data_IF_804080062941
#
_entry.id   IF_804080062941
#
_cell.length_a   1.000
_cell.length_b   1.000
_cell.length_c   1.000
_cell.angle_alpha   90.00
_cell.angle_beta   90.00
_cell.angle_gamma   90.00
#
_symmetry.space_group_name_H-M   'P 1'
#
loop_
_entity.id
_entity.type
_entity.pdbx_description
1 polymer ?
#
# COMPACT_ATOMS: atom_id res chain seq x y z
N UNK A 1 2.07 15.35 0.76
CA UNK A 1 1.65 14.55 0.09
C UNK A 1 1.76 13.39 0.64
N UNK A 2 1.10 12.10 -0.11
CA UNK A 2 0.61 10.71 0.62
C UNK A 2 2.56 10.17 0.11
N UNK A 3 3.08 9.52 1.32
CA UNK A 3 3.99 8.40 0.92
C UNK A 3 3.29 7.20 0.95
N UNK A 4 4.15 6.53 0.14
CA UNK A 4 3.52 4.90 -0.12
C UNK A 4 4.14 4.27 0.09
N UNK A 5 3.80 2.78 1.20
CA UNK A 5 4.78 1.70 1.54
C UNK A 5 3.81 0.24 1.11
N UNK A 6 5.02 0.00 0.26
CA UNK A 6 4.93 -1.44 0.12
C UNK A 6 5.36 -2.86 0.25
N UNK A 7 5.20 -3.47 1.09
CA UNK A 7 5.13 -4.89 1.79
C UNK A 7 5.33 -5.89 1.35
N UNK A 8 6.53 -6.15 0.29
CA UNK A 8 6.70 -7.40 -0.72
C UNK A 8 7.27 -8.54 0.41
N UNK A 9 6.87 -9.78 -0.38
CA UNK A 9 7.37 -10.81 -0.20
C UNK A 9 8.33 -11.35 -1.43
N UNK A 10 9.43 -11.96 -0.57
CA UNK A 10 10.94 -12.27 -1.69
C UNK A 10 11.20 -13.51 -0.96
N UNK A 11 11.99 -14.05 -1.89
CA UNK A 11 12.51 -15.68 -1.10
C UNK A 11 13.56 -15.54 0.54
N UNK A 12 13.82 -14.01 0.29
CA UNK A 12 14.87 -14.01 1.88
C UNK A 12 14.16 -13.65 2.68
N UNK A 13 13.01 -12.77 2.56
CA UNK A 13 11.71 -12.61 3.70
C UNK A 13 11.02 -11.59 2.81
N UNK A 14 10.60 -10.66 4.19
CA UNK A 14 10.01 -9.05 3.72
C UNK A 14 10.72 -7.85 3.10
N UNK A 15 10.25 -7.50 2.28
CA UNK A 15 10.75 -6.07 1.89
C UNK A 15 10.10 -4.88 2.09
N UNK A 16 10.39 -3.48 2.34
CA UNK A 16 9.67 -2.69 1.79
C UNK A 16 10.30 -1.41 0.96
N UNK A 17 9.37 -1.53 -0.01
CA UNK A 17 9.31 -0.33 -1.18
C UNK A 17 8.54 0.68 -0.38
N UNK A 18 9.65 1.89 -0.60
CA UNK A 18 8.79 3.31 -0.53
C UNK A 18 8.43 4.05 -2.30
N UNK A 19 7.38 4.61 -2.18
CA UNK A 19 7.05 5.59 -3.43
C UNK A 19 6.11 6.87 -2.94
N UNK A 20 6.46 7.85 -3.92
CA UNK A 20 5.51 8.81 -3.81
C UNK A 20 4.74 8.82 -4.92
N UNK A 21 4.54 7.68 -6.38
CA UNK A 21 3.97 7.84 -6.85
C UNK A 21 2.93 6.32 -6.66
N UNK A 22 1.72 5.81 -6.63
CA UNK A 22 1.32 4.78 -6.75
C UNK A 22 0.88 3.65 -8.22
N UNK A 23 0.52 4.82 -8.98
CA UNK A 23 1.30 4.36 -10.52
C UNK A 23 2.18 4.25 -11.32
N UNK A 24 3.22 4.73 -10.94
CA UNK A 24 5.00 4.25 -11.22
C UNK A 24 5.24 2.73 -10.62
N UNK A 25 4.93 2.54 -9.56
CA UNK A 25 4.73 1.82 -8.74
C UNK A 25 4.21 0.40 -9.76
N UNK A 26 2.76 0.55 -9.67
CA UNK A 26 1.83 -0.08 -10.56
C UNK A 26 2.76 -0.71 -11.73
N UNK A 27 2.94 0.13 -12.42
CA UNK A 27 3.86 0.48 -13.63
C UNK A 27 4.99 -1.04 -13.80
N UNK A 28 5.95 -0.56 -12.39
CA UNK A 28 7.15 -1.11 -12.27
C UNK A 28 7.12 -2.66 -11.71
N UNK A 29 6.12 -2.67 -11.13
CA UNK A 29 5.47 -4.48 -10.65
C UNK A 29 4.44 -4.88 -11.59
N UNK A 30 4.33 -4.76 -12.60
CA UNK A 30 3.10 -5.40 -13.33
C UNK A 30 1.88 -5.54 -13.10
N UNK A 31 1.61 -4.55 -12.09
CA UNK A 31 0.39 -5.42 -11.23
C UNK A 31 -0.92 -3.61 -11.98
N UNK A 32 -1.71 -3.95 -11.68
CA UNK A 32 -2.96 -3.00 -12.21
C UNK A 32 -3.66 -2.13 -10.81
N UNK A 33 -4.19 -1.44 -10.94
CA UNK A 33 -4.96 -0.21 -10.50
C UNK A 33 -6.75 -1.47 -10.64
N UNK A 34 -6.93 -1.52 -9.66
CA UNK A 34 -8.73 -2.09 -10.18
C UNK A 34 -9.55 -1.35 -9.70
N UNK A 35 -9.45 -0.03 -8.93
CA UNK A 35 -10.19 0.98 -8.63
C UNK A 35 -9.86 1.79 -7.31
N UNK A 36 -10.65 2.63 -7.08
CA UNK A 36 -10.03 3.61 -5.82
C UNK A 36 -11.29 2.80 -4.27
N UNK A 37 -10.36 3.51 -3.36
CA UNK A 37 -11.24 2.79 -1.91
C UNK A 37 -11.80 4.34 -1.91
N UNK A 38 -13.37 3.91 -1.79
CA UNK A 38 -14.16 4.74 -1.21
C UNK A 38 -15.32 4.59 0.06
N UNK A 39 -14.92 3.61 0.67
CA UNK A 39 -15.18 3.03 1.83
C UNK A 39 -15.16 3.89 2.56
N UNK A 40 -16.58 4.98 3.09
CA UNK A 40 -16.33 6.02 4.27
C UNK A 40 -16.20 5.54 5.91
N UNK A 41 -16.20 4.26 6.03
CA UNK A 41 -16.16 3.50 7.66
C UNK A 41 -14.57 3.46 7.77
N UNK A 42 -13.54 3.44 7.22
CA UNK A 42 -12.21 3.52 6.91
C UNK A 42 -11.36 4.96 7.32
N UNK A 43 -10.50 5.32 7.70
CA UNK A 43 -9.82 6.56 7.99
C UNK A 43 -10.09 7.55 6.92
N UNK A 44 -10.02 8.47 7.13
CA UNK A 44 -9.97 9.95 5.65
C UNK A 44 -9.16 9.51 5.30
N UNK A 45 -8.06 9.38 5.51
CA UNK A 45 -6.76 9.27 4.85
C UNK A 45 -6.36 8.38 3.69
N UNK A 46 -7.35 7.32 4.06
CA UNK A 46 -6.87 6.09 3.15
C UNK A 46 -8.23 6.26 2.49
N UNK A 47 -9.19 7.06 2.43
CA UNK A 47 -10.13 7.64 0.89
C UNK A 47 -9.58 7.91 0.10
N UNK A 48 -10.18 7.31 -1.01
CA UNK A 48 -9.36 8.12 -2.56
C UNK A 48 -8.18 7.54 -3.18
N UNK A 49 -7.65 6.67 -2.04
CA UNK A 49 -6.55 5.96 -2.55
C UNK A 49 -6.47 5.12 -3.58
N UNK A 50 -5.77 4.37 -4.58
CA UNK A 50 -6.00 3.22 -5.47
C UNK A 50 -6.37 2.06 -4.86
N UNK A 51 -6.39 0.87 -5.30
CA UNK A 51 -6.68 -0.25 -5.24
C UNK A 51 -6.04 -0.75 -6.12
N UNK A 52 -4.85 -1.89 -5.81
CA UNK A 52 -4.20 -2.91 -6.44
C UNK A 52 -4.62 -3.93 -6.38
N UNK A 53 -4.31 -4.96 -8.03
CA UNK A 53 -4.82 -6.68 -8.12
C UNK A 53 -3.27 -6.90 -7.23
N UNK A 54 -3.64 -8.14 -6.67
CA UNK A 54 -3.33 -8.95 -5.78
C UNK A 54 -2.49 -8.48 -4.49
N UNK A 55 -2.37 -7.04 -4.12
CA UNK A 55 -2.44 -6.44 -2.82
C UNK A 55 -3.70 -6.08 -2.02
N UNK A 56 -3.23 -6.57 -0.63
CA UNK A 56 -4.12 -5.68 0.35
C UNK A 56 -3.82 -4.37 0.85
N UNK A 57 -4.47 -3.71 0.36
CA UNK A 57 -4.62 -2.03 0.74
C UNK A 57 -5.40 -1.31 -0.04
N UNK A 58 -5.76 0.06 0.02
CA UNK A 58 -4.47 0.98 1.18
C UNK A 58 -5.00 0.30 2.41
N UNK A 59 -4.12 0.44 3.20
CA UNK A 59 -4.14 0.29 4.72
C UNK A 59 -2.99 1.37 5.15
N UNK A 60 -3.31 1.48 6.68
CA UNK A 60 -2.92 2.76 7.60
C UNK A 60 -1.29 2.24 7.88
N UNK A 61 -0.52 2.78 7.25
CA UNK A 61 1.25 2.61 7.49
C UNK A 61 1.87 3.41 8.78
N UNK A 62 0.84 4.32 9.47
CA UNK A 62 1.14 5.11 10.00
C UNK A 62 1.39 6.90 9.59
N UNK A 63 2.56 7.31 10.09
CA UNK A 63 2.82 8.95 9.60
C UNK A 63 4.31 8.78 9.84
N UNK A 64 4.84 9.73 8.63
CA UNK A 64 6.25 9.91 8.15
C UNK A 64 6.51 10.77 9.84
N UNK A 65 8.03 11.63 9.49
CA UNK A 65 8.01 12.32 10.75
C UNK A 65 7.68 13.66 11.01
N UNK A 66 7.25 14.29 9.60
CA UNK A 66 6.74 15.41 9.47
C UNK A 66 5.25 15.58 9.90
N UNK A 67 4.82 14.19 9.55
CA UNK A 67 3.17 13.71 10.27
C UNK A 67 2.44 13.94 9.21
N UNK A 68 2.96 13.56 7.55
CA UNK A 68 2.16 13.17 6.69
C UNK A 68 2.07 11.47 6.45
N UNK A 69 0.57 10.99 6.07
CA UNK A 69 0.06 9.69 6.45
C UNK A 69 0.72 8.63 5.53
N UNK A 70 1.01 7.20 5.76
CA UNK A 70 1.69 6.72 4.99
C UNK A 70 0.58 5.45 4.79
N UNK A 71 0.48 5.57 3.42
CA UNK A 71 -0.17 4.64 2.98
C UNK A 71 0.51 3.20 2.67
N UNK A 72 -0.10 2.28 3.23
CA UNK A 72 0.65 0.90 2.94
C UNK A 72 -0.64 0.03 1.94
N UNK A 73 0.37 -0.59 1.19
CA UNK A 73 0.07 -2.02 0.44
C UNK A 73 0.64 -3.15 1.11
N UNK A 74 0.26 -4.46 0.98
CA UNK A 74 1.17 -5.62 1.37
C UNK A 74 0.65 -6.51 0.47
N UNK A 75 1.47 -7.58 -0.41
CA UNK A 75 1.36 -8.26 -1.01
C UNK A 75 0.48 -9.52 -0.51
N UNK A 76 -0.22 -10.53 -1.09
CA UNK A 76 -0.89 -11.37 -0.73
C UNK A 76 -0.54 -12.50 0.59
N UNK A 77 1.05 -12.41 0.26
CA UNK A 77 1.72 -13.63 1.33
C UNK A 77 2.28 -12.61 2.75
N UNK A 78 2.99 -11.32 2.38
CA UNK A 78 2.94 -10.77 3.24
C UNK A 78 2.08 -10.19 4.05
N UNK A 79 0.63 -9.76 3.77
CA UNK A 79 -0.48 -9.21 4.38
C UNK A 79 -0.76 -10.74 5.29
N UNK A 80 -0.60 -12.14 4.72
CA UNK A 80 -0.63 -12.86 5.40
C UNK A 80 0.35 -13.15 6.66
N UNK A 81 1.56 -12.78 6.72
CA UNK A 81 2.39 -12.96 6.95
C UNK A 81 2.34 -12.10 8.73
N UNK A 82 1.66 -11.19 8.17
CA UNK A 82 2.00 -10.16 9.20
C UNK A 82 0.24 -9.68 9.75
N UNK A 83 -0.97 -10.50 9.57
CA UNK A 83 -2.17 -10.46 10.11
C UNK A 83 -2.66 -11.85 11.12
N UNK A 84 -1.09 -12.66 11.32
CA UNK A 84 -0.91 -13.84 11.94
C UNK A 84 -0.43 -12.92 13.45
#
# INVERSE_FOLDING_TARGET
MAAYEFVLSTDDGLVTVYSDDVAEFAEAMDTEIVGINVNPRQRPELQGHPRLSGYAGPCWGGTTATGEPIIRYEDSHAHRALSM
#
